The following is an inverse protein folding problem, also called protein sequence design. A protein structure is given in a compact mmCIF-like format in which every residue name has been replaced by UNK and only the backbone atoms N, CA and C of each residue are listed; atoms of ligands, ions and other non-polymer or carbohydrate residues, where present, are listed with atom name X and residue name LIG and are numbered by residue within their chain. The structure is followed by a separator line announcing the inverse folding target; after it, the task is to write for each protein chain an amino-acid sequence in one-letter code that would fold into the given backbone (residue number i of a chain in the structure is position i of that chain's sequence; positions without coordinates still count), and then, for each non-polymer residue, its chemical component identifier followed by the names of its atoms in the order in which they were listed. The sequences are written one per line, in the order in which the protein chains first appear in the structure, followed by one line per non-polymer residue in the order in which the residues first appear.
data_IF_121939701799
#
_entry.id   IF_121939701799
#
_cell.length_a   1.000
_cell.length_b   1.000
_cell.length_c   1.000
_cell.angle_alpha   90.00
_cell.angle_beta   90.00
_cell.angle_gamma   90.00
#
_symmetry.space_group_name_H-M   'P 1'
#
loop_
_entity.id
_entity.type
_entity.pdbx_description
1 polymer ?
#
# COMPACT_ATOMS: atom_id res chain seq x y z
N UNK A 1 46.67 -45.54 71.26
CA UNK A 1 46.66 -44.21 70.51
C UNK A 1 47.28 -44.64 69.36
N UNK A 2 46.92 -45.76 68.21
CA UNK A 2 48.05 -46.02 67.18
C UNK A 2 46.95 -45.75 65.93
N UNK A 3 45.45 -46.34 66.29
CA UNK A 3 44.36 -45.75 65.24
C UNK A 3 44.27 -44.05 65.10
N UNK A 4 44.66 -43.30 66.01
CA UNK A 4 44.25 -41.94 65.61
C UNK A 4 45.38 -41.18 64.85
N UNK A 5 46.54 -42.03 64.11
CA UNK A 5 47.45 -41.71 63.41
C UNK A 5 47.33 -41.42 62.11
N UNK A 6 46.09 -43.07 61.64
CA UNK A 6 46.10 -43.20 60.27
C UNK A 6 44.53 -42.30 59.50
N UNK A 7 44.28 -42.05 60.79
CA UNK A 7 42.78 -41.37 59.96
C UNK A 7 43.43 -39.51 59.38
N UNK A 8 44.09 -39.61 59.98
CA UNK A 8 44.70 -37.94 59.36
C UNK A 8 44.64 -37.36 57.91
N UNK A 9 45.44 -38.78 57.24
CA UNK A 9 45.91 -38.64 55.71
C UNK A 9 44.59 -38.63 55.07
N UNK A 10 43.64 -39.42 55.72
CA UNK A 10 42.38 -39.23 55.16
C UNK A 10 41.37 -38.35 55.14
N UNK A 11 41.18 -37.77 55.83
CA UNK A 11 41.12 -36.29 56.41
C UNK A 11 41.40 -34.90 55.21
N UNK A 12 42.65 -34.80 55.46
CA UNK A 12 43.51 -34.22 54.25
C UNK A 12 42.69 -34.58 52.61
N UNK A 13 43.01 -35.82 52.20
CA UNK A 13 42.52 -35.92 51.09
C UNK A 13 40.93 -35.44 51.21
N UNK A 14 40.05 -35.98 51.59
CA UNK A 14 38.78 -35.19 51.32
C UNK A 14 38.48 -33.68 51.65
N UNK A 15 39.48 -32.91 52.20
CA UNK A 15 39.46 -31.60 52.27
C UNK A 15 39.66 -31.10 51.12
N UNK A 16 40.86 -31.71 50.20
CA UNK A 16 41.42 -31.15 48.71
C UNK A 16 40.23 -31.62 47.83
N UNK A 17 39.81 -32.91 47.71
CA UNK A 17 38.59 -33.13 46.60
C UNK A 17 37.38 -32.75 47.29
N UNK A 18 36.97 -32.28 48.67
CA UNK A 18 35.37 -31.14 48.63
C UNK A 18 35.99 -29.64 48.32
N UNK A 19 37.19 -28.87 48.19
CA UNK A 19 37.78 -28.16 47.26
C UNK A 19 37.78 -27.83 45.74
N UNK A 20 38.14 -29.24 45.61
CA UNK A 20 37.90 -29.53 44.13
C UNK A 20 36.83 -29.05 43.48
N UNK A 21 35.61 -29.58 43.86
CA UNK A 21 34.33 -29.68 43.90
C UNK A 21 33.80 -28.39 43.72
N UNK A 22 34.36 -27.81 44.98
CA UNK A 22 33.86 -26.32 45.29
C UNK A 22 34.48 -25.32 44.26
N UNK A 23 35.73 -25.38 43.77
CA UNK A 23 36.06 -24.93 42.41
C UNK A 23 35.74 -25.20 41.39
N UNK A 24 35.40 -26.43 41.04
CA UNK A 24 34.72 -26.91 40.25
C UNK A 24 33.36 -26.25 39.56
N UNK A 25 32.38 -26.61 40.93
CA UNK A 25 31.24 -25.54 41.28
C UNK A 25 31.37 -23.94 40.97
N UNK A 26 32.09 -23.27 41.73
CA UNK A 26 32.29 -21.92 40.89
C UNK A 26 32.47 -21.85 39.61
N UNK A 27 33.21 -22.42 38.80
CA UNK A 27 33.73 -22.07 37.66
C UNK A 27 32.45 -22.61 36.76
N UNK A 28 31.76 -23.75 36.80
CA UNK A 28 30.14 -23.96 36.12
C UNK A 28 29.42 -22.98 36.72
N UNK A 29 29.39 -22.35 37.68
CA UNK A 29 27.86 -21.22 37.85
C UNK A 29 28.44 -20.23 37.09
N UNK A 30 29.93 -19.86 37.10
CA UNK A 30 30.30 -18.75 36.45
C UNK A 30 30.11 -18.61 34.72
N UNK A 31 30.55 -20.01 34.54
CA UNK A 31 30.19 -20.39 32.99
C UNK A 31 28.58 -19.74 32.47
N UNK A 32 27.92 -20.14 33.55
CA UNK A 32 26.22 -20.35 33.38
C UNK A 32 25.82 -18.79 33.19
N UNK A 33 26.15 -18.30 34.24
CA UNK A 33 25.78 -16.74 34.14
C UNK A 33 26.21 -15.97 33.40
N UNK A 34 27.79 -16.02 32.52
CA UNK A 34 28.07 -15.36 31.17
C UNK A 34 27.25 -15.86 30.14
N UNK A 35 26.87 -17.04 29.99
CA UNK A 35 25.77 -17.28 29.22
C UNK A 35 24.64 -16.86 29.27
N UNK A 36 24.10 -16.78 30.49
CA UNK A 36 22.87 -16.27 30.60
C UNK A 36 22.62 -14.84 30.25
N UNK A 37 23.84 -14.20 30.55
CA UNK A 37 23.61 -12.77 30.68
C UNK A 37 23.98 -12.05 29.38
N UNK A 38 24.25 -12.71 28.21
CA UNK A 38 24.97 -12.92 27.03
C UNK A 38 23.20 -13.32 26.35
N UNK A 39 22.54 -14.22 26.54
CA UNK A 39 21.06 -14.44 26.25
C UNK A 39 20.20 -13.22 26.96
N UNK A 40 20.46 -12.78 27.91
CA UNK A 40 19.31 -12.20 28.44
C UNK A 40 19.44 -10.68 28.00
N UNK A 41 20.88 -10.03 27.67
CA UNK A 41 21.15 -9.05 26.60
C UNK A 41 20.49 -9.00 25.39
N UNK A 42 20.79 -10.27 24.71
CA UNK A 42 20.00 -10.42 23.17
C UNK A 42 18.45 -10.35 23.25
N UNK A 43 17.85 -11.35 24.37
CA UNK A 43 16.30 -11.17 24.39
C UNK A 43 15.74 -9.83 24.68
N UNK A 44 16.32 -8.88 25.69
CA UNK A 44 16.75 -7.71 25.66
C UNK A 44 16.36 -6.39 25.04
N UNK A 45 17.52 -6.86 23.94
CA UNK A 45 17.81 -6.12 22.58
C UNK A 45 16.88 -6.69 21.73
N UNK A 46 16.83 -7.57 21.59
CA UNK A 46 15.15 -7.96 20.65
C UNK A 46 14.18 -7.44 21.34
N UNK A 47 13.58 -7.36 22.38
CA UNK A 47 12.35 -6.73 23.20
C UNK A 47 12.30 -5.26 23.11
N UNK A 48 13.68 -4.77 22.95
CA UNK A 48 12.77 -3.23 22.22
C UNK A 48 13.08 -2.63 21.44
N UNK A 49 11.66 -1.72 21.68
CA UNK A 49 11.54 -0.78 20.02
C UNK A 49 12.52 -0.72 18.65
N UNK A 50 12.56 -1.19 17.74
CA UNK A 50 13.32 -0.49 16.64
C UNK A 50 13.42 0.85 16.54
N UNK A 51 14.49 1.40 16.62
CA UNK A 51 14.78 2.90 16.40
C UNK A 51 14.41 3.38 14.91
N UNK A 52 13.44 4.12 14.31
CA UNK A 52 13.93 4.37 13.10
C UNK A 52 13.66 6.39 12.97
N UNK A 53 13.73 6.31 11.58
CA UNK A 53 13.75 7.49 11.00
C UNK A 53 12.70 7.76 9.83
N UNK A 54 11.98 9.01 9.96
CA UNK A 54 11.29 8.68 8.81
C UNK A 54 11.27 10.46 8.03
N UNK A 55 10.83 10.42 7.17
CA UNK A 55 11.49 11.19 5.77
C UNK A 55 9.99 11.41 5.04
N UNK A 56 8.95 12.29 5.23
CA UNK A 56 7.93 11.87 4.28
C UNK A 56 8.55 13.15 3.01
N UNK A 57 8.52 12.45 1.85
CA UNK A 57 8.65 13.51 0.79
C UNK A 57 7.06 13.62 0.12
N UNK A 58 7.02 15.19 0.09
CA UNK A 58 5.34 15.39 -0.24
C UNK A 58 5.34 16.12 -1.43
N UNK A 59 4.31 16.31 -2.11
CA UNK A 59 3.75 17.82 -2.95
C UNK A 59 2.89 18.30 -2.11
N UNK A 60 3.54 19.54 -1.58
CA UNK A 60 2.85 20.62 -0.81
C UNK A 60 1.30 21.13 -1.86
N UNK A 61 1.58 21.31 -3.14
CA UNK A 61 0.62 21.76 -3.90
C UNK A 61 -0.66 20.83 -4.21
N UNK A 62 0.02 19.29 -4.01
CA UNK A 62 -1.38 18.58 -4.16
C UNK A 62 -2.04 18.10 -3.33
N UNK A 63 -3.32 18.61 -3.24
CA UNK A 63 -4.44 18.91 -2.17
C UNK A 63 -4.88 17.15 -2.02
N UNK A 64 -5.05 16.17 -2.67
CA UNK A 64 -5.40 15.13 -3.22
C UNK A 64 -4.79 14.06 -3.05
N UNK A 65 -3.20 14.06 -2.82
CA UNK A 65 -2.45 13.06 -3.61
C UNK A 65 -2.86 12.09 -1.80
N UNK A 66 -2.04 10.43 -2.61
CA UNK A 66 -2.04 9.54 -0.85
C UNK A 66 -1.65 10.42 -0.11
N UNK A 67 -2.42 10.52 1.13
CA UNK A 67 -2.23 11.13 2.58
C UNK A 67 -0.96 9.78 3.30
N UNK A 68 -0.14 10.23 3.17
CA UNK A 68 1.30 9.16 3.09
C UNK A 68 1.63 9.06 4.92
N UNK A 69 1.23 10.39 5.65
CA UNK A 69 1.31 10.14 6.89
C UNK A 69 0.22 9.78 7.60
N UNK A 70 -0.79 9.76 7.07
CA UNK A 70 -2.21 9.08 7.78
C UNK A 70 -2.22 7.52 7.68
N UNK A 71 -1.99 7.11 6.82
CA UNK A 71 -1.51 5.72 5.71
C UNK A 71 -0.33 5.24 6.97
N UNK A 72 0.65 5.77 7.09
CA UNK A 72 1.49 4.88 7.89
C UNK A 72 1.41 5.50 9.78
N UNK A 73 0.31 6.04 9.85
CA UNK A 73 0.13 6.54 11.41
C UNK A 73 -0.77 4.98 12.19
N UNK A 74 -1.02 4.53 10.68
CA UNK A 74 -2.22 3.01 11.15
C UNK A 74 -1.08 1.66 10.99
N UNK A 75 -0.04 1.76 10.62
CA UNK A 75 0.79 0.83 10.73
C UNK A 75 1.87 1.17 11.77
N UNK A 76 2.65 1.85 12.07
CA UNK A 76 3.08 2.74 13.04
C UNK A 76 2.53 1.99 14.23
N UNK A 77 1.01 2.18 14.26
CA UNK A 77 0.54 1.62 15.97
C UNK A 77 0.46 0.01 15.99
N UNK A 78 1.09 -0.52 14.93
CA UNK A 78 1.33 -2.21 14.80
C UNK A 78 2.43 -2.36 15.40
N UNK A 79 3.22 -1.57 15.11
CA UNK A 79 4.60 -1.95 15.03
C UNK A 79 5.17 -1.30 16.20
N UNK A 80 6.17 -2.30 16.57
CA UNK A 80 7.63 -1.89 18.01
C UNK A 80 8.39 -0.82 17.90
N UNK A 81 7.99 0.05 17.05
CA UNK A 81 9.32 1.33 16.88
C UNK A 81 9.08 2.21 17.90
N UNK A 82 10.61 3.20 17.90
CA UNK A 82 10.61 4.08 18.43
C UNK A 82 11.08 5.12 17.48
N UNK A 83 9.91 6.34 17.08
CA UNK A 83 10.91 7.05 16.10
C UNK A 83 11.53 8.58 16.54
N UNK A 84 13.18 8.46 15.92
CA UNK A 84 13.92 9.19 16.49
C UNK A 84 13.70 10.33 15.98
N UNK A 85 13.72 10.52 14.35
CA UNK A 85 13.06 11.40 14.01
C UNK A 85 12.18 11.46 13.08
N UNK A 86 11.38 12.64 12.30
CA UNK A 86 10.20 12.37 11.73
C UNK A 86 10.42 14.26 10.70
N UNK A 87 10.47 14.14 9.63
CA UNK A 87 10.73 15.27 8.34
C UNK A 87 9.72 15.20 7.61
N UNK A 88 9.53 16.39 7.07
CA UNK A 88 8.23 16.66 6.14
C UNK A 88 9.55 17.23 4.94
N UNK A 89 9.47 16.95 3.84
CA UNK A 89 10.62 17.53 2.97
C UNK A 89 9.79 17.98 1.41
N UNK A 90 9.72 18.83 1.17
CA UNK A 90 9.15 19.38 -0.55
C UNK A 90 9.63 18.25 -1.42
N UNK A 91 9.19 17.86 -2.22
CA UNK A 91 10.21 17.14 -3.23
C UNK A 91 10.55 17.88 -4.03
N UNK A 92 10.10 18.92 -4.46
CA UNK A 92 10.61 19.94 -5.27
C UNK A 92 11.72 21.04 -4.56
N UNK A 93 12.26 20.57 -3.32
CA UNK A 93 13.38 21.72 -2.87
C UNK A 93 14.55 21.15 -3.33
N UNK A 94 15.92 21.89 -2.73
CA UNK A 94 17.19 21.20 -2.95
C UNK A 94 17.31 19.71 -2.25
N UNK A 95 17.22 19.78 -0.92
CA UNK A 95 17.32 18.38 -0.43
C UNK A 95 16.00 17.59 -0.93
N UNK A 96 14.62 17.57 -1.42
CA UNK A 96 14.12 16.87 -1.93
C UNK A 96 14.40 15.99 -3.21
N UNK A 97 14.79 17.01 -4.12
CA UNK A 97 15.46 16.40 -5.05
C UNK A 97 16.42 15.90 -4.85
N UNK A 98 17.43 15.83 -4.22
CA UNK A 98 18.78 14.84 -3.83
C UNK A 98 17.93 13.92 -3.22
N UNK A 99 17.25 14.16 -2.29
CA UNK A 99 16.67 12.58 -1.75
C UNK A 99 15.91 11.50 -3.49
N UNK A 100 15.03 12.29 -4.48
CA UNK A 100 14.74 11.95 -5.36
C UNK A 100 15.68 11.10 -6.05
N UNK A 101 16.77 12.11 -6.50
CA UNK A 101 17.65 11.25 -7.64
C UNK A 101 18.90 10.10 -6.40
N UNK A 102 19.32 9.93 -5.39
CA UNK A 102 19.63 9.07 -4.62
C UNK A 102 18.76 7.99 -4.43
N UNK A 103 18.00 7.96 -3.75
CA UNK A 103 16.54 6.90 -4.12
C UNK A 103 15.79 6.50 -5.16
N UNK A 104 16.18 7.27 -6.11
CA UNK A 104 15.96 6.69 -7.68
C UNK A 104 13.77 7.02 -7.23
N UNK A 105 13.00 7.72 -6.72
CA UNK A 105 11.93 7.98 -6.36
C UNK A 105 11.13 8.25 -7.49
N UNK A 106 10.29 7.37 -7.95
CA UNK A 106 9.15 8.10 -8.90
C UNK A 106 8.08 8.42 -8.58
N UNK A 107 7.69 7.88 -7.53
CA UNK A 107 6.22 8.88 -7.33
C UNK A 107 6.35 9.52 -6.03
N UNK A 108 5.49 10.89 -5.92
CA UNK A 108 5.21 11.37 -4.76
C UNK A 108 3.54 11.86 -4.30
N UNK A 109 3.26 11.61 -2.73
CA UNK A 109 4.19 11.07 -2.11
C UNK A 109 5.60 10.07 -2.18
N UNK A 110 5.96 9.59 -0.88
CA UNK A 110 7.10 8.48 -1.10
C UNK A 110 7.63 8.48 0.48
N UNK A 111 7.57 7.89 1.26
CA UNK A 111 8.05 7.75 2.62
C UNK A 111 9.25 6.84 2.60
N UNK A 112 10.41 7.62 3.63
CA UNK A 112 11.77 6.94 3.20
C UNK A 112 11.81 6.85 4.71
N UNK A 113 12.06 4.96 4.99
CA UNK A 113 12.44 5.11 6.20
C UNK A 113 14.03 4.25 6.90
N UNK A 114 14.10 4.81 7.09
CA UNK A 114 16.12 4.77 8.30
C UNK A 114 16.28 4.49 9.19
N UNK A 115 16.94 3.81 9.86
CA UNK A 115 17.33 3.34 11.30
C UNK A 115 17.43 1.67 11.38
N UNK A 116 16.91 1.27 12.35
CA UNK A 116 16.59 -0.50 12.66
C UNK A 116 15.84 -1.20 11.23
N UNK A 117 15.78 -1.06 10.28
CA UNK A 117 14.62 -1.29 9.38
C UNK A 117 14.64 -2.66 9.44
N UNK A 118 15.84 -3.29 9.69
CA UNK A 118 16.74 -5.08 9.53
C UNK A 118 16.22 -5.76 11.16
N UNK A 119 15.56 -5.09 12.03
CA UNK A 119 15.11 -5.24 13.31
C UNK A 119 14.24 -6.40 13.20
N UNK A 120 14.46 -7.40 13.99
CA UNK A 120 13.99 -9.04 13.58
C UNK A 120 12.12 -8.47 13.92
N UNK A 121 11.27 -7.81 15.09
CA UNK A 121 10.66 -7.81 15.35
C UNK A 121 10.08 -6.42 14.34
N UNK A 122 10.39 -5.72 13.45
CA UNK A 122 9.87 -4.81 12.43
C UNK A 122 10.25 -5.39 10.65
N UNK A 123 11.35 -5.93 11.02
CA UNK A 123 11.54 -6.50 9.11
C UNK A 123 10.46 -6.94 8.14
N UNK A 124 10.13 -8.16 8.41
CA UNK A 124 9.09 -9.02 7.98
C UNK A 124 7.90 -7.80 7.11
N UNK A 125 7.40 -7.10 8.26
CA UNK A 125 6.34 -5.88 7.82
C UNK A 125 6.50 -4.83 7.59
N UNK A 126 7.86 -3.82 7.39
CA UNK A 126 8.49 -3.37 6.81
C UNK A 126 8.60 -3.52 5.31
N UNK A 127 9.27 -4.83 5.58
CA UNK A 127 9.66 -5.38 3.99
C UNK A 127 8.46 -5.63 2.97
N UNK A 128 7.22 -5.50 3.62
CA UNK A 128 5.87 -6.10 2.79
C UNK A 128 5.23 -4.38 2.88
N UNK A 129 5.80 -3.81 3.38
CA UNK A 129 5.24 -2.24 2.60
C UNK A 129 6.07 -1.49 2.02
N UNK A 130 7.44 -1.94 1.49
CA UNK A 130 8.27 -1.12 1.00
C UNK A 130 9.28 -2.10 -0.06
N UNK A 131 9.98 -1.24 -0.76
CA UNK A 131 11.20 -1.92 -1.31
C UNK A 131 12.27 -0.80 -0.47
N UNK A 132 13.43 -1.97 -0.83
CA UNK A 132 14.69 -1.52 -0.11
C UNK A 132 15.51 -0.59 -1.16
N UNK A 133 16.43 0.50 -0.42
CA UNK A 133 17.08 1.16 -1.48
C UNK A 133 18.18 1.77 -0.72
N UNK A 134 19.15 0.99 -1.07
CA UNK A 134 20.49 1.32 -0.25
C UNK A 134 20.56 1.22 1.71
N UNK A 135 20.44 1.93 1.92
CA UNK A 135 20.13 1.95 3.82
C UNK A 135 18.73 2.45 4.13
N UNK A 136 17.71 2.61 3.03
CA UNK A 136 16.50 2.90 3.54
C UNK A 136 15.41 2.03 2.68
N UNK A 137 14.58 2.03 3.25
CA UNK A 137 13.38 1.10 2.72
C UNK A 137 11.90 2.24 1.85
N UNK A 138 11.83 2.41 0.98
CA UNK A 138 11.50 3.28 0.54
C UNK A 138 9.57 3.01 -0.05
N UNK A 139 8.54 3.48 0.65
CA UNK A 139 6.88 3.14 0.60
C UNK A 139 6.58 4.18 -0.34
N UNK A 140 5.92 3.56 -1.36
CA UNK A 140 5.40 3.98 -2.63
C UNK A 140 3.99 4.43 -2.04
N UNK A 141 3.18 5.09 -2.60
CA UNK A 141 1.68 5.54 -2.71
C UNK A 141 0.71 3.66 -2.68
N UNK A 142 0.05 3.72 -1.73
CA UNK A 142 -0.53 2.40 -1.83
C UNK A 142 -1.58 2.28 -3.26
N UNK A 143 -2.19 3.60 -3.43
CA UNK A 143 -2.72 4.12 -4.69
C UNK A 143 -3.09 5.32 -4.93
N UNK A 144 -3.25 4.94 -6.73
CA UNK A 144 -3.39 6.47 -7.67
C UNK A 144 -4.05 7.78 -6.69
N UNK A 145 -2.99 8.67 -7.83
CA UNK A 145 -3.37 10.57 -7.14
C UNK A 145 -1.86 10.91 -6.41
N UNK A 146 -0.73 10.85 -7.51
CA UNK A 146 0.42 10.74 -7.15
C UNK A 146 1.26 12.08 -8.12
N UNK A 147 2.35 12.58 -7.56
CA UNK A 147 2.74 12.95 -8.84
C UNK A 147 3.83 12.33 -9.27
N UNK A 148 3.88 11.90 -10.35
CA UNK A 148 5.26 11.52 -11.22
C UNK A 148 6.79 12.38 -11.02
N UNK A 149 7.12 11.91 -10.12
CA UNK A 149 8.73 13.28 -9.70
C UNK A 149 9.85 13.22 -10.85
N UNK A 150 9.03 12.85 -12.31
CA UNK A 150 10.00 13.14 -12.99
C UNK A 150 9.20 14.05 -14.19
N UNK A 151 7.78 14.04 -14.39
CA UNK A 151 7.40 15.11 -15.16
C UNK A 151 6.58 15.99 -14.71
N UNK A 152 6.82 15.95 -13.20
CA UNK A 152 5.88 16.74 -12.71
C UNK A 152 4.38 16.68 -12.22
N UNK A 153 3.72 15.96 -13.88
CA UNK A 153 2.57 15.66 -13.78
C UNK A 153 1.85 14.53 -12.67
N UNK A 154 0.35 15.04 -11.94
CA UNK A 154 -0.17 14.33 -11.25
C UNK A 154 -1.04 13.02 -12.06
N UNK A 155 -0.62 11.77 -11.33
CA UNK A 155 -0.89 10.85 -11.87
C UNK A 155 -2.34 10.11 -11.26
N UNK A 156 -3.39 9.44 -11.75
CA UNK A 156 -4.58 8.87 -11.61
C UNK A 156 -5.88 9.96 -11.25
N UNK A 157 -5.60 10.81 -11.38
CA UNK A 157 -7.05 11.97 -11.15
C UNK A 157 -7.63 11.85 -12.91
N UNK A 158 -8.73 11.24 -13.03
CA UNK A 158 -9.66 11.00 -13.95
C UNK A 158 -10.51 11.56 -14.26
N UNK A 159 -11.14 12.21 -15.57
CA UNK A 159 -11.89 12.31 -15.81
C UNK A 159 -12.99 11.24 -16.18
N UNK A 160 -14.16 11.56 -15.69
CA UNK A 160 -15.42 10.57 -15.75
C UNK A 160 -16.59 11.41 -16.78
N UNK A 161 -16.71 11.35 -18.12
CA UNK A 161 -17.90 11.67 -18.93
C UNK A 161 -18.88 10.51 -18.84
N UNK A 162 -19.88 11.03 -18.07
CA UNK A 162 -21.41 9.73 -18.31
C UNK A 162 -22.06 10.25 -19.54
N UNK A 163 -22.44 9.51 -20.60
CA UNK A 163 -22.87 9.46 -21.55
C UNK A 163 -24.39 9.11 -21.26
N UNK A 164 -25.46 9.58 -21.54
CA UNK A 164 -26.74 9.14 -21.62
C UNK A 164 -27.78 9.86 -22.57
N UNK A 165 -28.88 9.12 -22.56
CA UNK A 165 -30.17 9.53 -23.15
C UNK A 165 -30.96 9.99 -22.16
N UNK A 166 -31.30 11.52 -22.27
CA UNK A 166 -32.40 12.33 -21.41
C UNK A 166 -34.01 12.00 -22.15
N UNK A 167 -33.93 11.39 -23.04
CA UNK A 167 -35.13 11.03 -23.86
C UNK A 167 -35.47 9.46 -23.04
N UNK A 168 -34.73 8.77 -22.44
CA UNK A 168 -34.97 7.68 -22.05
C UNK A 168 -35.52 7.90 -20.39
N UNK A 169 -36.53 8.12 -20.67
CA UNK A 169 -36.90 8.30 -18.62
C UNK A 169 -36.63 6.77 -17.76
N UNK A 170 -36.39 5.35 -18.52
CA UNK A 170 -37.03 4.21 -18.08
C UNK A 170 -35.26 3.82 -17.79
N UNK A 171 -34.40 4.16 -18.57
CA UNK A 171 -32.76 4.05 -18.15
C UNK A 171 -32.31 4.37 -16.89
N UNK A 172 -31.30 3.42 -15.95
CA UNK A 172 -31.00 3.76 -15.45
C UNK A 172 -29.93 5.25 -14.94
N UNK A 173 -29.45 6.04 -13.52
CA UNK A 173 -28.91 6.89 -13.74
C UNK A 173 -27.50 6.62 -13.72
N UNK A 174 -26.71 7.27 -14.65
CA UNK A 174 -25.10 6.68 -14.59
C UNK A 174 -24.06 7.06 -13.18
N UNK A 175 -25.05 8.23 -12.78
CA UNK A 175 -24.20 8.36 -11.19
C UNK A 175 -24.21 7.06 -10.33
N UNK A 176 -24.80 6.07 -10.75
CA UNK A 176 -24.27 4.47 -9.72
C UNK A 176 -23.32 4.20 -9.86
N UNK A 177 -22.51 4.47 -11.47
CA UNK A 177 -21.33 4.25 -11.53
C UNK A 177 -20.10 4.85 -11.10
N UNK A 178 -20.30 6.44 -10.91
CA UNK A 178 -19.17 6.98 -10.43
C UNK A 178 -18.85 6.90 -8.56
N UNK A 179 -19.94 6.41 -8.61
CA UNK A 179 -19.76 5.71 -6.79
C UNK A 179 -19.57 4.48 -7.03
N UNK A 180 -19.70 3.47 -8.18
CA UNK A 180 -18.86 1.94 -7.49
C UNK A 180 -17.55 2.08 -7.85
N UNK A 181 -16.83 3.22 -8.96
CA UNK A 181 -15.81 3.29 -9.13
C UNK A 181 -14.73 4.33 -7.79
N UNK A 182 -15.63 5.06 -7.48
CA UNK A 182 -14.87 5.48 -6.05
C UNK A 182 -14.77 4.85 -4.96
N UNK A 183 -15.72 3.75 -4.32
CA UNK A 183 -15.98 3.36 -3.09
C UNK A 183 -15.08 2.18 -3.19
N UNK A 184 -15.84 1.43 -5.17
CA UNK A 184 -15.19 -0.12 -5.18
C UNK A 184 -13.05 -0.28 -5.92
N UNK A 185 -13.37 0.68 -6.38
CA UNK A 185 -12.05 0.96 -7.18
C UNK A 185 -11.15 1.75 -6.77
N UNK A 186 -11.56 2.79 -5.83
CA UNK A 186 -10.46 3.98 -5.30
C UNK A 186 -10.70 5.36 -6.26
N UNK A 187 -11.30 5.08 -7.56
CA UNK A 187 -10.66 6.21 -8.59
C UNK A 187 -10.64 7.77 -7.99
N UNK A 188 -10.10 8.68 -8.14
CA UNK A 188 -10.35 9.82 -8.35
C UNK A 188 -10.80 10.37 -9.09
N UNK A 189 -11.81 11.19 -9.33
CA UNK A 189 -12.17 12.73 -10.17
C UNK A 189 -11.57 13.73 -10.23
N UNK A 190 -10.88 14.55 -11.41
CA UNK A 190 -10.79 15.65 -11.69
C UNK A 190 -12.08 16.21 -11.74
N UNK A 191 -12.63 16.05 -12.90
CA UNK A 191 -13.79 16.05 -13.68
C UNK A 191 -14.76 15.01 -13.96
N UNK A 192 -16.09 16.01 -13.58
CA UNK A 192 -17.20 14.65 -13.80
C UNK A 192 -18.71 15.39 -14.50
N UNK A 193 -18.75 14.91 -15.44
CA UNK A 193 -19.87 15.52 -16.51
C UNK A 193 -21.01 14.31 -16.89
N UNK A 194 -21.77 15.19 -17.04
CA UNK A 194 -23.15 14.34 -17.92
C UNK A 194 -23.15 14.62 -19.22
N UNK A 195 -23.32 13.91 -20.53
CA UNK A 195 -23.38 14.26 -21.83
C UNK A 195 -24.51 13.45 -22.59
N UNK A 196 -25.65 14.32 -22.92
CA UNK A 196 -26.42 13.54 -23.48
C UNK A 196 -26.16 12.81 -25.10
N UNK A 197 -26.58 12.22 -25.44
CA UNK A 197 -26.33 11.82 -26.65
C UNK A 197 -26.92 12.68 -28.14
N UNK A 198 -28.12 12.96 -28.09
CA UNK A 198 -28.48 14.40 -28.60
C UNK A 198 -27.98 15.31 -28.64
N UNK A 199 -27.11 15.91 -27.78
CA UNK A 199 -26.30 16.98 -27.80
C UNK A 199 -24.98 16.87 -28.86
N UNK A 200 -24.59 18.16 -29.58
CA UNK A 200 -23.64 18.12 -30.19
C UNK A 200 -22.49 17.33 -29.94
N UNK A 201 -21.76 17.06 -28.48
CA UNK A 201 -20.90 16.73 -27.84
C UNK A 201 -20.94 15.19 -27.60
N UNK A 202 -22.26 15.21 -27.42
CA UNK A 202 -22.52 13.21 -27.42
C UNK A 202 -22.81 13.18 -28.36
N UNK A 203 -22.72 13.27 -29.86
CA UNK A 203 -22.60 12.98 -31.10
C UNK A 203 -21.53 12.76 -31.80
N UNK A 204 -20.59 13.38 -31.34
CA UNK A 204 -19.31 13.27 -31.25
C UNK A 204 -18.45 12.34 -30.34
N UNK A 205 -18.90 11.86 -29.36
CA UNK A 205 -18.49 10.90 -28.47
C UNK A 205 -19.40 9.33 -28.87
N UNK A 206 -20.20 9.44 -29.19
CA UNK A 206 -20.67 8.09 -29.52
C UNK A 206 -20.27 8.19 -30.92
N UNK A 207 -19.86 8.98 -32.27
CA UNK A 207 -19.15 8.25 -33.14
C UNK A 207 -17.40 8.08 -33.21
N UNK A 208 -17.19 9.09 -31.99
CA UNK A 208 -15.51 8.63 -31.84
C UNK A 208 -15.31 7.33 -31.08
N UNK A 209 -16.12 6.81 -30.40
CA UNK A 209 -15.94 6.01 -29.97
C UNK A 209 -16.78 4.60 -29.88
N UNK A 210 -17.57 4.91 -30.93
CA UNK A 210 -18.78 3.61 -31.96
C UNK A 210 -19.41 3.57 -30.54
N UNK A 211 -20.18 4.30 -29.34
CA UNK A 211 -21.22 3.90 -28.59
C UNK A 211 -22.04 3.37 -29.06
N UNK A 212 -22.48 1.96 -28.25
CA UNK A 212 -23.91 1.36 -29.05
C UNK A 212 -24.72 1.06 -27.95
N UNK A 213 -24.52 1.71 -26.71
CA UNK A 213 -25.37 1.83 -25.84
C UNK A 213 -25.44 2.92 -24.72
N UNK A 214 -26.54 3.20 -24.18
CA UNK A 214 -26.44 4.04 -22.99
C UNK A 214 -27.76 4.11 -21.80
N UNK A 215 -26.98 4.16 -20.71
CA UNK A 215 -26.02 4.69 -20.14
C UNK A 215 -24.62 3.79 -20.14
N UNK A 216 -23.16 4.61 -20.77
CA UNK A 216 -22.30 3.85 -20.62
C UNK A 216 -21.33 5.16 -20.05
N UNK A 217 -20.10 5.39 -20.00
CA UNK A 217 -19.32 6.14 -19.40
C UNK A 217 -18.27 5.80 -20.00
N UNK A 218 -17.13 7.13 -19.91
CA UNK A 218 -15.98 7.21 -20.41
C UNK A 218 -15.12 7.35 -19.17
N UNK A 219 -13.58 7.09 -18.99
CA UNK A 219 -12.36 7.27 -18.19
C UNK A 219 -11.35 7.43 -18.88
N UNK A 220 -11.02 8.97 -18.69
CA UNK A 220 -9.47 9.35 -18.93
C UNK A 220 -8.32 8.51 -18.78
N UNK A 221 -7.62 8.56 -19.58
CA UNK A 221 -6.18 7.23 -19.80
C UNK A 221 -5.70 7.63 -18.08
N UNK A 222 -5.75 8.30 -17.42
CA UNK A 222 -5.38 8.17 -16.18
C UNK A 222 -6.51 7.04 -15.05
N UNK A 223 -7.41 6.58 -15.30
CA UNK A 223 -7.59 5.34 -14.76
C UNK A 223 -7.08 4.37 -14.70
N UNK A 224 -6.28 4.26 -16.09
CA UNK A 224 -5.31 3.36 -16.51
C UNK A 224 -4.31 2.80 -14.62
N UNK A 225 -4.27 3.80 -14.25
CA UNK A 225 -3.03 3.72 -13.42
C UNK A 225 -3.56 2.99 -11.89
N UNK A 226 -4.74 3.14 -12.18
CA UNK A 226 -5.63 1.98 -10.18
C UNK A 226 -5.70 0.02 -11.41
N UNK A 227 -4.78 -0.10 -10.29
CA UNK A 227 -4.50 -2.37 -10.90
C UNK A 227 -6.04 -2.66 -11.03
N UNK A 228 -6.47 -2.84 -9.68
CA UNK A 228 -7.86 -3.40 -9.59
C UNK A 228 -9.02 -3.16 -10.87
N UNK A 229 -9.11 -2.02 -11.68
CA UNK A 229 -9.98 -1.35 -12.19
C UNK A 229 -9.41 -2.01 -13.60
N UNK A 230 -8.02 -1.24 -14.01
CA UNK A 230 -7.01 -2.40 -15.07
C UNK A 230 -7.53 -4.01 -15.37
N UNK A 231 -7.52 -4.46 -14.11
CA UNK A 231 -7.63 -5.74 -13.93
C UNK A 231 -9.41 -6.32 -14.55
N UNK A 232 -10.31 -5.81 -13.91
CA UNK A 232 -11.77 -6.14 -14.62
C UNK A 232 -11.98 -5.69 -15.81
N UNK A 233 -11.20 -4.55 -16.33
CA UNK A 233 -11.77 -3.43 -17.41
C UNK A 233 -12.25 -4.56 -18.38
N UNK A 234 -11.13 -5.30 -18.59
CA UNK A 234 -10.67 -6.08 -20.07
C UNK A 234 -12.08 -7.60 -20.02
N UNK A 235 -12.73 -7.05 -19.33
CA UNK A 235 -14.32 -8.29 -19.01
C UNK A 235 -15.48 -7.41 -19.43
N UNK A 236 -15.23 -5.66 -19.40
CA UNK A 236 -16.53 -4.89 -19.29
C UNK A 236 -16.20 -3.76 -20.73
N UNK A 237 -15.12 -3.51 -20.85
CA UNK A 237 -14.97 -2.47 -21.77
C UNK A 237 -13.89 -2.18 -22.30
N UNK A 238 -13.24 -1.41 -22.93
CA UNK A 238 -12.39 -1.12 -23.86
C UNK A 238 -11.28 -0.21 -23.59
N UNK A 239 -9.87 -0.33 -23.71
CA UNK A 239 -9.46 0.90 -23.95
C UNK A 239 -8.73 1.54 -25.61
N UNK A 240 -8.73 2.15 -25.89
CA UNK A 240 -8.93 2.94 -27.20
C UNK A 240 -7.63 3.42 -26.79
N UNK A 241 -7.19 3.97 -28.52
CA UNK A 241 -6.25 4.09 -28.94
C UNK A 241 -5.19 5.56 -28.30
N UNK A 242 -6.12 6.61 -28.01
CA UNK A 242 -6.15 7.91 -26.93
C UNK A 242 -5.81 7.26 -25.29
N UNK A 243 -5.98 5.89 -24.98
CA UNK A 243 -5.74 5.51 -23.35
C UNK A 243 -7.20 5.41 -22.69
N UNK A 244 -8.41 5.78 -23.34
CA UNK A 244 -9.35 6.21 -22.46
C UNK A 244 -10.05 5.23 -22.62
N UNK A 245 -10.62 4.71 -21.43
CA UNK A 245 -11.47 2.90 -20.98
C UNK A 245 -13.13 3.44 -21.18
N UNK A 246 -13.25 3.01 -21.91
CA UNK A 246 -14.81 2.74 -22.70
C UNK A 246 -15.63 1.58 -21.73
N UNK A 247 -17.01 1.99 -21.04
CA UNK A 247 -17.58 0.80 -20.53
C UNK A 247 -18.14 0.49 -21.98
N UNK A 248 -18.49 -0.96 -22.00
CA UNK A 248 -19.19 -1.43 -23.15
C UNK A 248 -20.08 -2.40 -22.63
N UNK A 249 -19.85 -2.92 -21.82
CA UNK A 249 -21.07 -3.89 -21.00
C UNK A 249 -21.87 -3.76 -20.09
N UNK A 250 -22.44 -2.64 -20.58
CA UNK A 250 -23.77 -2.41 -19.65
C UNK A 250 -24.64 -2.99 -19.11
N UNK A 251 -24.96 -4.30 -19.90
CA UNK A 251 -25.85 -5.45 -19.12
C UNK A 251 -25.24 -5.75 -17.69
N UNK A 252 -24.03 -6.13 -17.84
CA UNK A 252 -23.70 -6.79 -16.51
C UNK A 252 -24.00 -5.84 -14.95
N UNK A 253 -24.50 -4.53 -15.13
CA UNK A 253 -25.19 -3.73 -14.76
C UNK A 253 -26.69 -4.49 -13.95
N UNK A 254 -27.22 -5.11 -14.65
CA UNK A 254 -28.80 -5.97 -14.62
C UNK A 254 -29.39 -4.40 -14.86
N UNK A 255 -29.86 -3.57 -15.26
CA UNK A 255 -30.30 -2.12 -15.27
C UNK A 255 -30.66 -1.71 -16.95
N UNK A 256 -31.92 -1.55 -16.54
CA UNK A 256 -32.42 -1.11 -18.17
C UNK A 256 -31.41 0.13 -19.24
N UNK A 257 -31.13 0.15 -20.21
CA UNK A 257 -30.53 0.40 -21.22
C UNK A 257 -31.10 0.88 -22.41
N UNK A 258 -30.83 1.64 -23.20
CA UNK A 258 -31.12 2.25 -24.65
C UNK A 258 -30.19 1.72 -25.27
N UNK A 259 -30.60 0.76 -26.51
CA UNK A 259 -29.63 0.47 -27.52
C UNK A 259 -29.44 1.54 -28.39
N UNK A 260 -28.99 2.42 -29.02
CA UNK A 260 -28.75 3.19 -30.19
C UNK A 260 -28.81 2.41 -31.59
N UNK A 261 -28.01 1.04 -31.33
CA UNK A 261 -28.17 0.57 -32.88
C UNK A 261 -29.42 -0.14 -33.26
N UNK A 262 -30.20 -0.70 -32.28
CA UNK A 262 -32.11 -1.09 -32.14
C UNK A 262 -33.03 -0.15 -31.70
N UNK A 263 -32.93 1.12 -31.69
CA UNK A 263 -33.30 2.48 -31.24
C UNK A 263 -34.61 1.84 -30.61
N UNK A 264 -33.97 1.13 -29.03
CA UNK A 264 -35.12 0.70 -28.08
C UNK A 264 -34.27 0.52 -27.14
N UNK A 265 -35.17 0.46 -26.00
CA UNK A 265 -34.95 0.70 -24.12
C UNK A 265 -34.87 -1.31 -24.84
N UNK A 266 -33.88 -1.83 -23.66
CA UNK A 266 -33.19 -2.78 -23.31
C UNK A 266 -33.83 -2.77 -21.93
N UNK A 267 -34.85 -4.13 -21.13
CA UNK A 267 -34.74 -4.31 -19.87
C UNK A 267 -33.90 -5.49 -19.42
N UNK A 268 -33.83 -5.70 -17.76
CA UNK A 268 -32.77 -6.40 -17.36
C UNK A 268 -33.35 -7.84 -17.85
N UNK A 269 -32.49 -8.43 -18.30
CA UNK A 269 -33.26 -9.84 -19.05
C UNK A 269 -33.05 -11.18 -17.53
N UNK A 270 -34.68 -11.22 -16.90
CA UNK A 270 -34.72 -11.72 -15.74
C UNK A 270 -34.14 -12.83 -15.73
N UNK A 271 -32.69 -13.09 -14.79
CA UNK A 271 -31.96 -14.06 -14.61
C UNK A 271 -33.14 -15.21 -14.09
N UNK A 272 -33.55 -16.26 -14.54
CA UNK A 272 -34.16 -17.33 -14.06
C UNK A 272 -33.02 -17.74 -13.30
N UNK A 273 -33.78 -17.79 -11.92
CA UNK A 273 -33.01 -18.29 -11.15
C UNK A 273 -33.12 -19.54 -10.79
N UNK A 274 -31.66 -19.96 -11.37
CA UNK A 274 -31.24 -21.55 -11.41
C UNK A 274 -31.45 -21.90 -9.82
N UNK A 275 -32.25 -23.14 -9.27
CA UNK A 275 -32.34 -23.56 -8.00
C UNK A 275 -31.24 -24.03 -7.35
#
# INVERSE_FOLDING_TARGET
MIWLKRIAPFRSFLYLALLCVFGLNIILVGHVRSALAEKNKAEQEASRPANLELVFLEDFSCQDCFPMKQSWADVRKSLSVEITEEKDIAYDSEEGKTLVEQYKIKKIPALIIRGEIDKANVAETLAALGTRAEDALLVNPARPVYVDAKSGDVIGRSDLRLITDNACSDCYDPMVNQSILKDQYGVSFSHVEKIDVDSTEGKQLVDAYHLTRVPTFILSSEAAAYPRLAQIWKGIGTIEDDGSLVFRDVAVLGKPYFDLEAQRLQLPVATSTKP
#
